data_IF_267763412629
#
_entry.id   IF_267763412629
#
_cell.length_a   1.000
_cell.length_b   1.000
_cell.length_c   1.000
_cell.angle_alpha   90.00
_cell.angle_beta   90.00
_cell.angle_gamma   90.00
#
_symmetry.space_group_name_H-M   'P 1'
#
loop_
_entity.id
_entity.type
_entity.pdbx_description
1 polymer ?
#
# COMPACT_ATOMS: atom_id res chain seq x y z
N UNK A 1 31.24 3.50 -7.69
CA UNK A 1 30.47 3.89 -6.67
C UNK A 1 30.87 4.71 -6.31
N UNK A 2 30.54 5.75 -6.19
CA UNK A 2 31.14 6.85 -5.68
C UNK A 2 30.78 7.43 -4.16
N UNK A 3 32.07 7.35 -3.76
CA UNK A 3 32.19 7.21 -2.14
C UNK A 3 31.62 8.83 -1.51
N UNK A 4 30.94 8.63 -0.52
CA UNK A 4 30.38 9.64 0.18
C UNK A 4 32.06 10.31 0.74
N UNK A 5 31.90 12.02 0.25
CA UNK A 5 32.72 12.75 1.09
C UNK A 5 32.33 12.98 2.42
N UNK A 6 32.75 13.43 3.51
CA UNK A 6 31.95 13.26 4.83
C UNK A 6 32.47 14.99 4.85
N UNK A 7 31.74 15.81 4.98
CA UNK A 7 31.73 17.18 5.55
C UNK A 7 32.36 18.00 6.20
N UNK A 8 33.22 18.62 6.02
CA UNK A 8 34.47 19.25 6.66
C UNK A 8 34.17 20.60 6.74
N UNK A 9 33.46 20.75 7.98
CA UNK A 9 33.03 22.57 8.13
C UNK A 9 34.49 22.75 9.10
N UNK A 10 35.16 24.13 8.49
CA UNK A 10 36.37 24.77 9.08
C UNK A 10 35.59 25.08 10.08
N UNK A 11 36.80 24.53 11.55
CA UNK A 11 36.58 25.34 12.77
C UNK A 11 38.44 25.52 13.03
N UNK A 12 38.73 26.46 13.78
CA UNK A 12 40.23 26.83 14.08
C UNK A 12 40.60 26.08 15.58
N UNK A 13 41.61 25.24 15.47
CA UNK A 13 41.88 24.67 16.53
C UNK A 13 42.36 25.30 17.70
N UNK A 14 41.82 25.01 18.80
CA UNK A 14 42.81 25.79 19.96
C UNK A 14 43.65 24.86 20.45
N UNK A 15 44.50 25.08 20.79
CA UNK A 15 46.17 24.27 21.05
C UNK A 15 46.24 24.25 22.36
N UNK A 16 46.88 23.16 22.65
CA UNK A 16 47.13 22.43 24.05
C UNK A 16 45.68 21.44 24.69
N UNK A 17 46.45 20.20 24.81
CA UNK A 17 45.62 19.04 25.03
C UNK A 17 46.28 17.78 24.73
N UNK A 18 47.26 17.32 25.69
CA UNK A 18 47.82 15.53 25.67
C UNK A 18 46.95 15.29 26.30
N UNK A 19 46.49 14.02 26.05
CA UNK A 19 46.07 12.89 26.60
C UNK A 19 45.49 11.57 26.34
N UNK A 20 46.19 10.38 25.89
CA UNK A 20 45.78 8.94 25.79
C UNK A 20 44.06 8.85 26.17
N UNK A 21 42.93 7.98 25.64
CA UNK A 21 41.99 7.72 26.32
C UNK A 21 41.69 6.61 25.06
N UNK A 22 40.73 5.06 25.39
CA UNK A 22 40.75 4.21 25.05
C UNK A 22 39.45 4.19 23.61
N UNK A 23 39.60 3.64 22.77
CA UNK A 23 38.99 3.64 21.80
C UNK A 23 37.50 3.04 21.78
N UNK A 24 36.25 4.08 22.55
CA UNK A 24 35.16 3.93 22.56
C UNK A 24 35.02 3.47 21.04
N UNK A 25 33.72 2.74 20.65
CA UNK A 25 33.16 3.21 19.05
C UNK A 25 32.44 4.79 19.31
N UNK A 26 33.24 5.42 19.04
CA UNK A 26 32.30 6.84 18.91
C UNK A 26 30.64 7.18 18.31
N UNK A 27 30.23 7.15 18.38
CA UNK A 27 28.99 7.32 18.84
C UNK A 27 28.76 8.86 17.65
N UNK A 28 29.18 9.14 16.39
CA UNK A 28 29.15 10.62 15.80
C UNK A 28 27.66 11.15 15.81
N UNK A 29 27.39 11.92 16.54
CA UNK A 29 26.33 12.33 16.96
C UNK A 29 26.20 13.50 15.64
N UNK A 30 26.43 13.75 14.79
CA UNK A 30 25.65 14.59 13.95
C UNK A 30 24.38 14.96 14.20
N UNK A 31 24.21 16.04 14.89
CA UNK A 31 22.69 16.92 15.11
C UNK A 31 21.85 16.26 15.46
N UNK A 32 22.14 15.22 16.27
CA UNK A 32 21.12 14.33 17.05
C UNK A 32 20.47 13.16 16.56
N UNK A 33 21.12 12.69 15.26
CA UNK A 33 21.30 11.76 14.43
C UNK A 33 21.92 10.82 14.81
N UNK A 34 21.72 9.20 15.22
CA UNK A 34 22.54 8.02 15.69
C UNK A 34 22.68 7.07 14.74
N UNK A 35 23.62 6.64 14.20
CA UNK A 35 24.55 5.89 13.38
C UNK A 35 25.35 4.64 14.34
N UNK A 36 24.92 3.49 13.50
CA UNK A 36 25.45 1.99 13.69
C UNK A 36 25.81 1.46 12.33
N UNK A 37 27.04 0.88 12.41
CA UNK A 37 27.24 0.48 11.22
C UNK A 37 27.61 1.41 9.86
N UNK A 38 27.29 2.11 10.04
CA UNK A 38 26.70 3.16 8.93
C UNK A 38 25.57 3.60 8.50
N UNK A 39 24.73 2.09 9.26
CA UNK A 39 23.09 2.59 9.40
C UNK A 39 22.47 3.60 10.42
N UNK A 40 21.66 4.59 9.38
CA UNK A 40 20.71 5.75 10.65
C UNK A 40 19.80 4.28 11.48
N UNK A 41 19.99 4.45 13.14
CA UNK A 41 19.52 3.66 14.03
C UNK A 41 18.36 4.79 14.38
N UNK A 42 18.48 5.74 15.10
CA UNK A 42 17.83 7.14 16.14
C UNK A 42 17.95 8.15 15.58
N UNK A 43 17.18 8.89 15.94
CA UNK A 43 17.60 10.32 16.15
C UNK A 43 16.25 11.36 16.37
N UNK A 44 16.45 12.53 16.98
CA UNK A 44 15.33 12.91 17.17
C UNK A 44 14.32 13.72 16.09
N UNK A 45 13.45 13.70 16.52
CA UNK A 45 12.27 13.96 15.02
C UNK A 45 12.54 15.23 14.21
N UNK A 46 13.27 16.16 14.92
CA UNK A 46 13.96 17.17 13.99
C UNK A 46 14.85 16.75 13.22
N UNK A 47 15.57 16.46 13.56
CA UNK A 47 17.27 15.19 13.13
C UNK A 47 16.55 14.70 11.70
N UNK A 48 15.54 13.70 11.81
CA UNK A 48 15.55 13.11 11.22
C UNK A 48 14.44 13.67 9.55
N UNK A 49 13.99 14.66 10.10
CA UNK A 49 12.87 15.95 9.46
C UNK A 49 14.06 16.44 8.49
N UNK A 50 15.20 17.09 9.48
CA UNK A 50 16.56 17.23 8.41
C UNK A 50 16.79 16.67 7.41
N UNK A 51 16.66 15.32 7.82
CA UNK A 51 17.83 14.30 6.98
C UNK A 51 16.75 13.81 5.93
N UNK A 52 15.34 13.83 5.84
CA UNK A 52 14.65 14.17 4.78
C UNK A 52 15.07 14.95 3.52
N UNK A 53 15.09 16.77 4.08
CA UNK A 53 15.21 17.17 3.48
C UNK A 53 16.87 17.74 2.23
N UNK A 54 16.28 17.62 0.79
CA UNK A 54 17.86 17.84 0.34
C UNK A 54 18.28 18.79 0.74
N UNK A 55 19.61 18.89 0.15
CA UNK A 55 20.60 19.99 0.12
C UNK A 55 21.29 20.08 -1.34
N UNK A 56 22.01 21.53 -1.28
CA UNK A 56 22.79 21.62 -2.70
C UNK A 56 23.77 19.97 -2.43
N UNK A 57 24.36 19.80 -2.30
CA UNK A 57 25.27 18.67 -1.74
C UNK A 57 24.78 17.26 -1.20
N UNK A 58 23.31 17.26 -0.79
CA UNK A 58 23.00 15.81 -0.01
C UNK A 58 21.36 15.92 -1.34
N UNK A 59 21.56 14.42 -1.56
CA UNK A 59 19.85 13.78 -1.32
C UNK A 59 19.44 12.68 -0.62
N UNK A 60 18.69 12.38 -0.01
CA UNK A 60 18.13 11.50 1.33
C UNK A 60 17.76 10.20 0.31
N UNK A 61 18.44 9.28 0.68
CA UNK A 61 18.44 7.66 -0.21
C UNK A 61 16.83 7.41 0.01
N UNK A 62 16.34 6.58 -1.05
CA UNK A 62 15.24 6.55 -1.88
C UNK A 62 14.24 5.56 -0.67
N UNK A 63 15.63 4.66 -0.06
CA UNK A 63 14.88 3.44 1.01
C UNK A 63 14.74 4.31 2.97
N UNK A 64 15.37 5.40 2.70
CA UNK A 64 14.91 6.28 3.70
C UNK A 64 13.96 6.60 3.73
N UNK A 65 13.70 8.15 2.47
CA UNK A 65 12.74 8.52 1.97
C UNK A 65 11.31 7.89 1.87
N UNK A 66 11.33 6.48 1.58
CA UNK A 66 9.83 5.51 1.48
C UNK A 66 9.95 4.96 2.90
N UNK A 67 10.54 4.82 3.86
CA UNK A 67 10.38 4.40 5.48
C UNK A 67 10.12 5.30 6.34
N UNK A 68 10.62 6.85 5.85
CA UNK A 68 10.45 8.04 6.63
C UNK A 68 8.93 8.47 6.96
N UNK A 69 8.34 8.63 5.37
CA UNK A 69 7.25 8.89 4.77
C UNK A 69 6.72 7.69 5.20
N UNK A 70 6.62 6.39 5.34
CA UNK A 70 5.46 5.74 5.69
C UNK A 70 5.52 5.40 7.42
N UNK A 71 6.24 5.46 7.85
CA UNK A 71 6.65 5.53 9.59
C UNK A 71 6.47 6.00 10.08
N UNK A 72 6.42 7.52 9.64
CA UNK A 72 6.21 9.11 10.64
C UNK A 72 4.87 9.06 10.68
N UNK A 73 3.99 8.25 10.12
CA UNK A 73 2.97 8.15 10.32
C UNK A 73 1.97 7.90 12.10
N UNK A 74 2.77 7.13 12.26
CA UNK A 74 2.81 6.96 13.48
C UNK A 74 2.76 7.66 14.36
N UNK A 75 3.40 9.22 14.29
CA UNK A 75 4.12 10.24 15.40
C UNK A 75 3.97 11.13 14.83
N UNK A 76 3.29 11.32 13.47
CA UNK A 76 3.72 12.87 13.11
C UNK A 76 2.24 12.56 11.82
N UNK A 77 1.30 13.69 11.62
CA UNK A 77 0.75 13.54 10.93
C UNK A 77 0.95 14.62 9.23
N UNK A 78 0.99 13.58 8.44
CA UNK A 78 1.19 13.93 6.94
C UNK A 78 1.51 15.45 6.53
N UNK A 79 0.37 16.11 6.87
CA UNK A 79 0.32 17.95 6.40
C UNK A 79 1.16 18.63 7.34
N UNK A 80 1.47 17.82 8.44
CA UNK A 80 2.21 18.22 9.43
C UNK A 80 3.89 17.99 9.28
N UNK A 81 4.47 16.82 8.78
CA UNK A 81 4.90 16.61 7.80
C UNK A 81 5.64 17.74 6.87
N UNK A 82 4.71 17.81 6.06
CA UNK A 82 4.82 18.76 4.70
C UNK A 82 5.48 20.08 4.99
N UNK A 83 4.49 20.45 5.78
CA UNK A 83 4.31 21.67 6.17
C UNK A 83 5.84 22.30 6.49
N UNK A 84 6.74 21.35 7.62
CA UNK A 84 8.12 21.08 8.25
C UNK A 84 8.75 21.38 6.68
N UNK A 85 9.05 20.29 6.22
CA UNK A 85 9.75 19.62 5.01
C UNK A 85 9.45 21.49 4.18
N UNK A 86 8.76 21.94 3.62
CA UNK A 86 8.71 22.84 2.65
C UNK A 86 9.13 24.04 3.09
N UNK A 87 9.14 24.54 4.70
CA UNK A 87 9.81 25.09 5.56
C UNK A 87 11.04 25.32 5.37
N UNK A 88 11.42 23.88 6.00
CA UNK A 88 13.02 24.02 5.74
C UNK A 88 13.47 23.68 4.33
N UNK A 89 12.73 23.09 3.02
CA UNK A 89 13.49 23.94 1.50
C UNK A 89 13.80 25.26 1.64
N UNK A 90 12.74 26.21 2.26
CA UNK A 90 12.84 27.45 1.81
C UNK A 90 13.70 28.31 2.27
N UNK A 91 13.80 28.24 4.23
CA UNK A 91 14.46 28.53 5.42
C UNK A 91 15.71 28.12 5.55
N UNK A 92 15.94 26.69 5.50
CA UNK A 92 17.39 26.47 5.66
C UNK A 92 18.19 27.12 4.72
N UNK A 93 17.74 27.94 3.24
CA UNK A 93 18.64 28.16 2.43
C UNK A 93 18.71 29.51 2.22
N UNK A 94 18.47 30.61 3.14
CA UNK A 94 18.24 31.54 3.73
C UNK A 94 19.22 32.32 3.78
N UNK A 95 20.43 33.03 3.30
CA UNK A 95 21.74 33.59 4.01
C UNK A 95 21.14 35.10 4.14
N UNK A 96 20.12 35.82 3.45
CA UNK A 96 19.70 37.08 4.23
C UNK A 96 19.90 38.13 2.42
N UNK A 97 21.06 37.78 1.83
CA UNK A 97 21.41 37.93 0.01
C UNK A 97 20.51 37.92 -0.39
N UNK A 98 19.33 38.37 -1.43
CA UNK A 98 18.13 38.17 -2.06
C UNK A 98 18.95 37.03 -3.46
N UNK A 99 20.01 37.70 -3.70
CA UNK A 99 20.68 37.25 -5.23
C UNK A 99 21.48 35.70 -4.79
N UNK A 100 22.37 35.56 -3.29
CA UNK A 100 22.74 34.60 -3.04
C UNK A 100 21.17 33.34 -2.56
N UNK A 101 20.14 34.01 -2.88
CA UNK A 101 19.04 33.14 -1.85
C UNK A 101 18.22 32.19 -2.92
N UNK A 102 18.22 33.33 -4.01
CA UNK A 102 18.05 32.67 -5.49
C UNK A 102 18.98 32.00 -6.53
N UNK A 103 19.64 31.90 -5.96
CA UNK A 103 21.28 31.50 -6.92
C UNK A 103 20.96 29.60 -6.16
N UNK A 104 20.77 29.87 -4.74
CA UNK A 104 20.93 28.45 -3.66
C UNK A 104 19.06 27.68 -4.04
N UNK A 105 18.04 28.67 -4.27
CA UNK A 105 17.05 27.79 -4.56
C UNK A 105 16.91 27.48 -6.02
N UNK A 106 17.64 27.44 -6.94
CA UNK A 106 17.56 27.37 -8.12
C UNK A 106 18.26 26.23 -7.80
N UNK A 107 19.64 26.09 -7.57
CA UNK A 107 20.66 24.77 -7.43
C UNK A 107 19.69 23.52 -6.80
N UNK A 108 18.67 23.71 -5.81
CA UNK A 108 18.50 23.01 -4.92
C UNK A 108 16.92 22.73 -5.18
N UNK A 109 16.23 23.43 -6.24
CA UNK A 109 14.88 23.06 -7.21
C UNK A 109 14.53 22.21 -7.37
N UNK A 110 15.58 21.62 -8.44
CA UNK A 110 15.49 19.69 -9.07
C UNK A 110 14.80 18.24 -8.23
N UNK A 111 16.03 18.83 -7.13
CA UNK A 111 15.99 17.87 -5.98
C UNK A 111 14.53 18.06 -5.04
N UNK A 112 14.63 19.20 -4.21
CA UNK A 112 12.55 19.16 -4.01
C UNK A 112 11.72 18.88 -5.20
N UNK A 113 11.41 18.98 -6.41
CA UNK A 113 10.83 18.43 -7.22
C UNK A 113 10.80 16.89 -7.15
N UNK A 114 12.26 16.20 -7.47
CA UNK A 114 12.14 15.52 -7.00
C UNK A 114 11.56 14.24 -5.99
N UNK A 115 12.01 15.29 -4.15
CA UNK A 115 11.19 14.57 -3.45
C UNK A 115 9.94 14.73 -3.32
N UNK A 116 9.44 15.84 -3.90
CA UNK A 116 7.63 15.99 -3.62
C UNK A 116 6.96 15.00 -4.77
N UNK A 117 8.08 14.34 -5.92
CA UNK A 117 7.56 13.39 -7.27
C UNK A 117 7.20 12.13 -6.37
N UNK A 118 8.49 12.02 -5.38
CA UNK A 118 8.78 10.33 -5.09
C UNK A 118 7.63 10.26 -3.65
N UNK A 119 7.29 11.38 -3.22
CA UNK A 119 5.85 11.61 -2.09
C UNK A 119 4.82 11.31 -2.79
N UNK A 120 3.98 12.42 -4.22
CA UNK A 120 3.35 11.83 -4.94
C UNK A 120 2.57 11.02 -5.39
N UNK A 121 3.78 10.43 -5.59
CA UNK A 121 3.80 8.20 -6.53
C UNK A 121 4.08 7.67 -5.62
N UNK A 122 4.40 7.59 -3.91
CA UNK A 122 4.39 6.89 -3.46
C UNK A 122 3.29 6.37 -2.01
N UNK A 123 2.71 8.03 -2.01
CA UNK A 123 1.78 7.83 -1.04
C UNK A 123 0.94 9.36 -1.70
N UNK A 124 0.17 8.87 -2.76
CA UNK A 124 -1.08 9.93 -2.87
C UNK A 124 -2.32 10.10 -2.21
N UNK A 125 -2.49 9.35 -1.69
CA UNK A 125 -4.09 9.11 -0.69
C UNK A 125 -3.40 10.88 0.21
N UNK A 126 -2.30 10.99 0.66
CA UNK A 126 -1.90 11.92 1.73
C UNK A 126 -2.42 13.74 0.90
N UNK A 127 -2.66 13.38 -0.48
CA UNK A 127 -3.07 14.85 -1.32
C UNK A 127 -4.06 14.86 -1.44
N UNK A 128 -5.32 13.86 -0.55
CA UNK A 128 -6.56 14.03 -0.51
C UNK A 128 -6.82 15.13 0.36
N UNK A 129 -5.98 15.72 1.25
CA UNK A 129 -6.18 16.67 2.44
C UNK A 129 -6.17 18.39 1.74
N UNK A 130 -6.84 18.90 1.70
CA UNK A 130 -6.54 20.16 1.30
C UNK A 130 -5.27 21.24 1.79
N UNK A 131 -5.01 20.57 2.91
CA UNK A 131 -3.43 21.25 3.46
C UNK A 131 -1.99 20.76 2.49
N UNK A 132 -2.26 19.58 2.53
CA UNK A 132 -1.10 18.69 1.46
C UNK A 132 -1.17 19.40 0.49
N UNK A 133 -1.85 19.58 -0.69
CA UNK A 133 -2.31 19.97 -1.65
C UNK A 133 -2.13 21.95 -1.85
N UNK A 134 -2.47 22.61 -0.51
CA UNK A 134 -1.83 23.66 -0.91
C UNK A 134 -0.32 24.16 -0.70
N UNK A 135 0.45 23.62 0.41
CA UNK A 135 1.66 22.84 0.42
C UNK A 135 1.77 22.71 -0.55
N UNK A 136 1.80 21.88 -1.75
CA UNK A 136 2.28 21.57 -2.91
C UNK A 136 1.97 22.83 -3.57
N UNK A 137 0.78 23.35 -3.49
CA UNK A 137 0.88 24.75 -4.70
C UNK A 137 1.39 25.88 -3.97
N UNK A 138 1.76 26.31 -2.86
CA UNK A 138 2.48 26.92 -2.34
C UNK A 138 3.99 26.87 -2.89
N UNK A 139 4.41 25.70 -2.77
CA UNK A 139 5.31 25.19 -3.56
C UNK A 139 5.76 25.20 -4.70
N UNK A 140 5.07 25.34 -5.92
CA UNK A 140 5.25 25.48 -6.77
C UNK A 140 5.47 27.38 -7.22
N UNK A 141 4.54 27.94 -6.14
CA UNK A 141 4.90 29.72 -6.89
C UNK A 141 6.06 29.94 -5.63
N UNK A 142 6.65 29.63 -4.59
CA UNK A 142 8.32 29.40 -4.20
C UNK A 142 8.92 29.46 -5.84
N UNK A 143 8.87 28.06 -6.04
CA UNK A 143 10.12 27.35 -6.96
C UNK A 143 10.13 28.62 -8.30
N UNK A 144 8.68 29.05 -8.55
CA UNK A 144 8.86 29.53 -9.67
C UNK A 144 9.87 31.08 -9.65
N UNK A 145 10.21 31.77 -8.73
CA UNK A 145 10.98 32.72 -8.73
C UNK A 145 12.40 32.42 -9.26
N UNK A 146 13.04 30.97 -8.77
CA UNK A 146 14.17 30.28 -9.06
C UNK A 146 14.48 29.61 -10.48
N UNK A 147 13.22 29.15 -10.60
CA UNK A 147 13.78 28.11 -12.06
C UNK A 147 12.58 27.78 -12.60
N UNK A 148 12.14 28.09 -13.83
CA UNK A 148 11.16 27.47 -14.81
C UNK A 148 10.82 26.53 -15.48
N UNK A 149 11.77 25.72 -15.20
CA UNK A 149 12.02 24.09 -15.47
C UNK A 149 11.20 23.46 -14.23
N UNK A 150 11.74 23.92 -12.93
CA UNK A 150 11.08 23.55 -12.27
C UNK A 150 9.68 23.33 -11.74
N UNK A 151 9.45 24.90 -12.08
CA UNK A 151 8.07 25.45 -11.96
C UNK A 151 7.51 24.35 -12.91
N UNK A 152 7.71 24.32 -14.47
CA UNK A 152 6.73 23.34 -15.22
C UNK A 152 6.70 21.81 -15.02
N UNK A 153 7.67 21.42 -14.58
CA UNK A 153 8.16 19.96 -13.59
C UNK A 153 6.67 19.79 -12.65
N UNK A 154 6.60 21.40 -10.97
CA UNK A 154 6.27 20.79 -10.50
C UNK A 154 4.85 21.01 -10.95
N UNK A 155 4.58 21.59 -11.97
CA UNK A 155 3.08 21.54 -12.66
C UNK A 155 2.23 20.27 -13.11
N UNK A 156 3.87 19.72 -13.75
CA UNK A 156 3.50 18.57 -14.33
C UNK A 156 3.19 17.48 -13.11
N UNK A 157 3.76 17.58 -11.97
CA UNK A 157 3.58 16.46 -10.95
C UNK A 157 1.94 16.34 -10.47
N UNK A 158 1.91 17.85 -9.80
CA UNK A 158 0.45 18.06 -9.96
C UNK A 158 -1.20 17.55 -10.59
N UNK A 159 -0.45 18.01 -11.99
CA UNK A 159 -1.79 17.17 -12.59
C UNK A 159 -1.57 15.58 -13.05
N UNK A 160 -0.26 14.59 -12.69
CA UNK A 160 -0.17 13.68 -12.50
C UNK A 160 -0.68 12.96 -11.55
N UNK A 161 -0.65 13.39 -10.16
CA UNK A 161 -1.26 13.51 -9.45
C UNK A 161 -2.56 13.46 -9.25
N UNK A 162 -2.91 14.78 -9.87
CA UNK A 162 -4.67 14.75 -9.78
C UNK A 162 -5.30 13.64 -10.59
N UNK A 163 -4.44 13.10 -11.74
CA UNK A 163 -5.14 12.37 -12.45
C UNK A 163 -5.05 10.80 -11.86
N UNK A 164 -4.06 10.60 -10.87
CA UNK A 164 -4.00 9.59 -10.19
C UNK A 164 -5.29 9.53 -8.84
N UNK A 165 -5.54 10.41 -8.12
CA UNK A 165 -6.37 10.30 -7.49
C UNK A 165 -7.71 10.39 -7.86
N UNK A 166 -8.14 10.72 -9.03
CA UNK A 166 -8.94 10.69 -9.85
C UNK A 166 -9.40 9.17 -9.80
N UNK A 167 -8.30 8.00 -10.55
CA UNK A 167 -8.78 6.94 -11.35
C UNK A 167 -8.83 5.94 -9.77
N UNK A 168 -8.12 6.52 -8.49
CA UNK A 168 -8.47 5.96 -7.05
C UNK A 168 -9.65 6.20 -6.39
N UNK A 169 -10.03 7.71 -6.70
CA UNK A 169 -11.50 7.83 -6.54
C UNK A 169 -13.07 6.89 -7.13
N UNK A 170 -12.80 6.91 -8.73
CA UNK A 170 -13.40 5.95 -9.61
C UNK A 170 -13.48 4.89 -9.12
N UNK A 171 -12.39 4.42 -8.98
CA UNK A 171 -11.83 2.68 -8.21
C UNK A 171 -12.55 2.14 -6.92
N UNK A 172 -12.93 3.72 -6.11
CA UNK A 172 -12.97 2.74 -4.53
C UNK A 172 -15.00 3.35 -4.66
N UNK A 173 -15.45 4.29 -5.41
CA UNK A 173 -17.00 4.56 -6.20
C UNK A 173 -17.09 2.80 -6.56
N UNK A 174 -16.79 2.35 -7.65
CA UNK A 174 -16.89 1.09 -7.90
C UNK A 174 -16.75 -0.34 -7.14
N UNK A 175 -16.12 -0.16 -6.01
CA UNK A 175 -16.16 -0.85 -4.99
C UNK A 175 -17.48 -0.87 -3.90
N UNK A 176 -17.76 0.39 -4.07
CA UNK A 176 -18.78 0.31 -2.84
C UNK A 176 -19.72 0.37 -3.94
N UNK A 177 -20.42 0.59 -4.71
CA UNK A 177 -21.32 0.33 -5.98
C UNK A 177 -21.50 -1.04 -5.94
N UNK A 178 -20.79 -1.85 -6.38
CA UNK A 178 -20.28 -3.25 -6.40
C UNK A 178 -20.83 -4.19 -4.94
N UNK A 179 -20.03 -3.49 -3.94
CA UNK A 179 -20.76 -4.16 -2.82
C UNK A 179 -21.83 -3.74 -2.25
N UNK A 180 -22.39 -2.85 -2.41
CA UNK A 180 -24.45 -2.75 -1.97
C UNK A 180 -24.69 -3.43 -2.61
N UNK A 181 -24.45 -3.45 -4.05
CA UNK A 181 -25.65 -4.00 -5.04
C UNK A 181 -25.71 -5.67 -4.70
N UNK A 182 -24.17 -6.04 -4.32
CA UNK A 182 -24.44 -7.21 -3.77
C UNK A 182 -24.98 -7.96 -2.42
N UNK A 183 -24.65 -7.09 -1.44
CA UNK A 183 -25.52 -7.07 -0.41
C UNK A 183 -27.13 -6.90 -0.74
N UNK A 184 -27.74 -6.04 -1.54
CA UNK A 184 -28.71 -5.86 -1.66
C UNK A 184 -29.65 -7.48 -2.06
N UNK A 185 -28.54 -8.23 -3.61
CA UNK A 185 -28.74 -9.38 -3.99
C UNK A 185 -29.06 -10.52 -2.91
N UNK A 186 -28.17 -10.11 -1.75
CA UNK A 186 -28.20 -11.35 -0.43
C UNK A 186 -29.36 -10.88 0.06
N UNK A 187 -29.73 -9.80 0.96
CA UNK A 187 -30.95 -9.82 1.57
C UNK A 187 -32.12 -9.87 0.37
N UNK A 188 -32.41 -9.95 -0.76
CA UNK A 188 -33.25 -9.97 -1.09
C UNK A 188 -33.46 -11.78 -1.47
N UNK A 189 -32.69 -12.40 -1.47
CA UNK A 189 -32.43 -14.07 -1.42
C UNK A 189 -33.12 -14.20 0.14
N UNK A 190 -32.64 -13.69 1.17
CA UNK A 190 -33.19 -14.20 2.37
C UNK A 190 -34.51 -13.66 2.76
N UNK A 191 -35.02 -12.41 2.14
CA UNK A 191 -36.97 -12.06 2.44
C UNK A 191 -37.74 -12.96 1.39
N UNK A 192 -37.26 -13.90 1.14
CA UNK A 192 -38.43 -15.23 0.22
C UNK A 192 -38.12 -16.62 1.68
N UNK A 193 -38.27 -17.08 2.80
CA UNK A 193 -38.31 -17.53 3.61
C UNK A 193 -39.52 -19.10 3.30
N UNK A 194 -40.42 -18.38 1.92
CA UNK A 194 -41.14 -20.00 1.85
C UNK A 194 -41.07 -20.63 0.47
N UNK A 195 -40.34 -21.72 0.53
CA UNK A 195 -40.98 -23.11 -0.32
C UNK A 195 -39.52 -23.09 -1.71
N UNK A 196 -38.79 -23.96 -1.25
CA UNK A 196 -37.84 -24.16 -2.09
C UNK A 196 -38.91 -25.36 -3.30
N UNK A 197 -39.43 -24.42 -4.20
CA UNK A 197 -40.41 -25.05 -5.59
C UNK A 197 -38.93 -25.14 -6.45
N UNK A 198 -39.41 -26.28 -7.25
CA UNK A 198 -37.97 -26.97 -8.27
C UNK A 198 -37.90 -25.84 -9.16
N UNK A 199 -38.20 -25.09 -9.60
CA UNK A 199 -38.12 -24.03 -10.50
C UNK A 199 -37.21 -22.89 -10.49
N UNK A 200 -36.72 -22.98 -8.95
CA UNK A 200 -35.85 -21.85 -8.62
C UNK A 200 -34.32 -22.17 -8.89
N UNK A 201 -34.35 -23.86 -8.88
CA UNK A 201 -33.23 -24.31 -9.06
C UNK A 201 -33.26 -24.64 -10.51
N UNK A 202 -33.69 -24.25 -11.43
CA UNK A 202 -33.06 -24.64 -12.50
C UNK A 202 -32.44 -23.09 -12.85
N UNK A 203 -32.72 -21.94 -12.91
CA UNK A 203 -32.23 -20.37 -13.03
C UNK A 203 -30.57 -20.44 -12.21
N UNK A 204 -30.81 -20.53 -11.06
CA UNK A 204 -29.34 -21.47 -10.18
C UNK A 204 -28.89 -21.92 -10.57
N UNK A 205 -28.97 -22.84 -11.60
CA UNK A 205 -28.23 -24.03 -12.24
C UNK A 205 -27.23 -23.25 -13.19
N UNK A 206 -27.90 -22.30 -14.23
CA UNK A 206 -27.45 -21.79 -15.52
C UNK A 206 -26.28 -20.45 -14.98
N UNK A 207 -26.04 -20.54 -13.93
CA UNK A 207 -25.07 -19.23 -13.05
C UNK A 207 -24.12 -20.52 -12.20
N UNK A 208 -24.13 -21.63 -11.79
CA UNK A 208 -22.88 -22.37 -11.69
C UNK A 208 -21.51 -21.81 -12.30
N UNK A 209 -20.59 -21.90 -11.47
CA UNK A 209 -18.83 -21.45 -11.95
C UNK A 209 -18.31 -22.63 -13.18
N UNK A 210 -18.94 -23.84 -13.26
CA UNK A 210 -18.49 -24.53 -13.69
C UNK A 210 -19.46 -24.28 -15.14
N UNK A 211 -20.50 -23.86 -15.30
CA UNK A 211 -21.41 -23.71 -16.52
C UNK A 211 -20.94 -22.35 -17.50
N UNK A 212 -20.40 -21.46 -16.82
CA UNK A 212 -19.61 -20.40 -16.75
C UNK A 212 -18.33 -20.53 -17.45
N UNK A 213 -17.39 -20.79 -16.80
CA UNK A 213 -16.75 -21.73 -17.69
C UNK A 213 -15.82 -23.36 -16.90
N UNK A 214 -15.31 -23.55 -17.79
CA UNK A 214 -15.55 -25.64 -17.57
C UNK A 214 -13.97 -25.66 -17.56
N UNK A 215 -13.15 -24.79 -18.09
CA UNK A 215 -11.90 -24.21 -18.06
C UNK A 215 -10.65 -23.77 -17.04
N UNK A 216 -10.32 -24.57 -16.07
CA UNK A 216 -9.66 -24.45 -14.74
C UNK A 216 -8.60 -23.20 -14.60
N UNK A 217 -7.62 -23.32 -16.00
CA UNK A 217 -6.65 -22.57 -16.33
C UNK A 217 -7.50 -21.25 -16.30
N UNK A 218 -8.21 -20.93 -17.80
CA UNK A 218 -9.14 -19.71 -17.73
C UNK A 218 -9.48 -18.94 -16.07
N UNK A 219 -10.11 -20.07 -15.46
CA UNK A 219 -10.98 -19.53 -14.26
C UNK A 219 -9.38 -18.53 -13.52
N UNK A 220 -8.35 -19.05 -12.91
CA UNK A 220 -6.96 -19.25 -12.74
C UNK A 220 -6.42 -17.99 -13.21
N UNK A 221 -6.77 -17.51 -14.03
CA UNK A 221 -5.94 -16.41 -15.20
C UNK A 221 -7.12 -15.36 -14.51
N UNK A 222 -8.30 -15.68 -14.46
CA UNK A 222 -9.45 -14.38 -14.43
C UNK A 222 -9.28 -14.13 -12.91
N UNK A 223 -9.36 -14.80 -12.16
CA UNK A 223 -8.85 -14.62 -10.52
C UNK A 223 -7.67 -13.99 -10.28
N UNK A 224 -6.60 -14.37 -11.19
CA UNK A 224 -5.32 -13.79 -11.25
C UNK A 224 -5.77 -12.04 -11.49
N UNK A 225 -6.56 -11.51 -12.71
CA UNK A 225 -6.58 -10.32 -12.86
C UNK A 225 -7.17 -9.57 -11.86
N UNK A 226 -8.25 -10.21 -11.46
CA UNK A 226 -9.10 -9.35 -10.34
C UNK A 226 -8.25 -9.54 -9.09
N UNK A 227 -7.36 -9.98 -8.80
CA UNK A 227 -6.65 -10.05 -7.57
C UNK A 227 -5.24 -9.06 -7.73
N UNK A 228 -5.00 -9.21 -8.91
CA UNK A 228 -3.88 -8.36 -9.30
C UNK A 228 -4.24 -7.08 -9.15
N UNK A 229 -5.48 -6.56 -10.74
CA UNK A 229 -6.13 -4.90 -10.10
C UNK A 229 -6.61 -4.70 -8.46
N UNK A 230 -7.42 -5.51 -7.75
CA UNK A 230 -7.38 -4.89 -6.43
C UNK A 230 -5.73 -4.45 -5.60
N UNK A 231 -5.01 -5.68 -5.40
CA UNK A 231 -4.01 -5.22 -5.04
C UNK A 231 -3.23 -4.11 -5.28
N UNK A 232 -3.03 -3.83 -6.65
CA UNK A 232 -2.41 -2.43 -7.49
C UNK A 232 -2.92 -1.35 -6.56
N UNK A 233 -4.27 -1.24 -6.64
CA UNK A 233 -4.90 -0.02 -5.50
C UNK A 233 -4.60 0.31 -3.79
N UNK A 234 -3.65 -1.12 -3.26
CA UNK A 234 -3.33 -0.88 -2.00
C UNK A 234 -2.50 0.02 -1.49
N UNK A 235 -2.82 0.91 -0.83
CA UNK A 235 -1.59 1.59 -0.37
C UNK A 235 0.04 1.20 0.55
N UNK A 236 0.92 1.17 0.70
CA UNK A 236 1.82 0.89 1.71
C UNK A 236 1.48 1.62 3.10
N UNK A 237 0.84 2.49 3.19
CA UNK A 237 0.09 2.95 4.08
C UNK A 237 -1.14 2.55 4.60
N UNK A 238 -1.67 1.86 4.50
CA UNK A 238 -3.01 0.89 4.86
C UNK A 238 -2.62 -0.19 5.42
N UNK A 239 -1.42 -0.61 5.12
CA UNK A 239 -0.83 -1.76 5.86
C UNK A 239 -0.39 -1.08 7.43
N UNK A 240 0.19 0.19 7.91
CA UNK A 240 0.44 0.29 8.86
C UNK A 240 -0.60 0.95 9.50
N UNK A 241 -1.59 1.73 8.85
CA UNK A 241 -3.41 1.63 9.61
C UNK A 241 -3.93 0.62 9.73
N UNK A 242 -3.76 -0.71 9.25
CA UNK A 242 -3.94 -1.98 9.83
C UNK A 242 -3.52 -2.33 11.40
N UNK A 243 -2.19 -2.33 11.25
CA UNK A 243 -1.28 -2.50 12.42
C UNK A 243 -2.05 -1.64 13.68
N UNK A 244 -2.45 -0.41 13.83
CA UNK A 244 -2.50 0.61 14.76
C UNK A 244 -4.00 0.48 15.08
N UNK A 245 -4.93 0.45 14.28
CA UNK A 245 -6.10 0.21 14.79
C UNK A 245 -6.86 -1.24 15.90
N UNK A 246 -5.56 -1.85 15.92
CA UNK A 246 -5.88 -2.95 16.99
C UNK A 246 -5.54 -2.43 18.55
N UNK A 247 -5.27 -1.49 18.80
CA UNK A 247 -5.10 -1.07 20.51
C UNK A 247 -6.50 -0.06 20.76
N UNK A 248 -7.63 -0.80 21.04
CA UNK A 248 -8.97 -0.58 22.06
C UNK A 248 -8.83 0.52 23.46
N UNK A 249 -7.72 1.13 23.41
CA UNK A 249 -8.19 1.76 24.64
C UNK A 249 -7.49 3.45 24.66
N UNK A 250 -6.60 3.99 23.88
CA UNK A 250 -6.46 4.76 23.94
C UNK A 250 -7.03 5.71 23.37
N UNK A 251 -7.97 7.41 23.56
CA UNK A 251 -8.77 8.04 23.52
C UNK A 251 -7.80 9.20 22.52
N UNK A 252 -6.28 9.00 22.20
CA UNK A 252 -5.79 9.23 21.79
C UNK A 252 -6.45 9.86 20.29
N UNK A 253 -6.71 11.18 19.26
CA UNK A 253 -7.11 10.98 18.54
C UNK A 253 -6.67 10.37 17.17
N UNK A 254 -6.67 8.96 16.74
CA UNK A 254 -5.78 8.52 16.03
C UNK A 254 -5.43 9.37 15.05
N UNK A 255 -3.81 9.27 14.75
CA UNK A 255 -3.17 10.03 13.57
C UNK A 255 -3.67 9.84 12.20
N UNK A 256 -4.73 8.80 12.18
CA UNK A 256 -5.56 8.04 10.94
C UNK A 256 -6.92 8.93 10.39
N UNK A 257 -6.84 9.13 9.62
CA UNK A 257 -8.17 9.71 9.37
C UNK A 257 -9.40 8.73 9.23
N UNK A 258 -10.59 8.87 9.75
CA UNK A 258 -11.61 8.23 9.81
C UNK A 258 -12.06 7.09 8.58
N UNK A 259 -11.26 7.47 7.46
CA UNK A 259 -11.62 6.64 5.98
C UNK A 259 -10.59 5.47 5.74
N UNK A 260 -11.22 4.34 7.02
CA UNK A 260 -10.40 3.00 7.37
C UNK A 260 -9.82 2.40 5.82
N UNK A 261 -8.58 1.60 6.42
CA UNK A 261 -8.31 0.84 4.86
C UNK A 261 -8.98 0.31 4.57
N UNK A 262 -9.86 0.72 3.37
CA UNK A 262 -11.34 0.45 2.08
C UNK A 262 -10.35 -0.69 1.34
N UNK A 263 -9.20 -0.34 0.68
CA UNK A 263 -9.02 -0.93 -0.03
C UNK A 263 -8.62 -2.57 0.62
N UNK A 264 -7.66 -2.65 1.33
CA UNK A 264 -7.05 -3.82 1.91
C UNK A 264 -8.25 -4.62 2.52
N UNK A 265 -9.14 -3.98 3.02
CA UNK A 265 -10.41 -4.06 3.87
C UNK A 265 -11.28 -5.30 2.70
N UNK A 266 -11.68 -4.45 1.34
CA UNK A 266 -12.10 -4.96 0.60
C UNK A 266 -11.30 -6.01 -0.13
N UNK A 267 -9.84 -6.05 -0.19
CA UNK A 267 -9.53 -6.86 -0.63
C UNK A 267 -9.07 -8.47 0.18
N UNK A 268 -9.41 -8.16 1.33
CA UNK A 268 -9.61 -9.45 2.71
C UNK A 268 -10.71 -9.79 1.96
N UNK A 269 -11.81 -9.18 2.40
CA UNK A 269 -13.26 -9.18 1.52
C UNK A 269 -13.33 -10.00 0.20
N UNK A 270 -12.80 -9.48 -0.57
CA UNK A 270 -12.87 -10.11 -1.90
C UNK A 270 -12.05 -12.09 -1.58
N UNK A 271 -10.95 -12.13 -0.92
CA UNK A 271 -10.39 -13.24 -0.11
C UNK A 271 -11.51 -14.14 0.36
N UNK A 272 -12.38 -13.86 1.33
CA UNK A 272 -13.36 -14.36 1.89
C UNK A 272 -14.20 -14.80 0.92
N UNK A 273 -14.88 -13.93 -0.15
CA UNK A 273 -16.28 -14.32 -1.04
C UNK A 273 -15.78 -15.37 -1.61
N UNK A 274 -14.20 -14.92 -2.45
CA UNK A 274 -14.17 -16.54 -3.09
C UNK A 274 -14.12 -17.75 -2.50
N UNK A 275 -13.61 -17.55 -1.24
CA UNK A 275 -13.87 -19.02 -0.53
C UNK A 275 -15.03 -19.21 -0.16
N UNK A 276 -15.93 -18.39 0.17
CA UNK A 276 -17.67 -18.92 0.40
C UNK A 276 -18.19 -19.61 -0.83
N UNK A 277 -17.60 -18.78 -2.27
CA UNK A 277 -17.86 -19.04 -3.40
C UNK A 277 -17.64 -20.53 -3.39
N UNK A 278 -16.37 -21.05 -3.49
CA UNK A 278 -15.71 -22.22 -3.76
C UNK A 278 -16.90 -23.35 -2.54
N UNK A 279 -17.10 -22.75 -1.26
CA UNK A 279 -17.87 -23.94 -0.88
C UNK A 279 -19.18 -23.97 -1.07
N UNK A 280 -19.88 -22.83 -1.81
CA UNK A 280 -21.01 -23.20 -2.07
C UNK A 280 -21.62 -23.82 -3.12
N UNK A 281 -20.59 -23.94 -4.50
CA UNK A 281 -20.70 -24.40 -5.44
C UNK A 281 -20.45 -25.80 -5.28
N UNK A 282 -19.78 -26.14 -4.02
CA UNK A 282 -19.35 -27.56 -3.70
C UNK A 282 -20.42 -28.39 -3.53
N UNK A 283 -21.11 -27.22 -2.05
CA UNK A 283 -22.21 -28.15 -1.71
C UNK A 283 -23.64 -27.66 -2.41
N UNK A 284 -24.00 -27.32 -3.33
CA UNK A 284 -25.33 -26.75 -3.54
C UNK A 284 -25.96 -27.82 -4.88
N UNK A 285 -24.81 -29.18 -5.19
CA UNK A 285 -25.08 -29.96 -5.63
C UNK A 285 -25.63 -30.95 -5.01
N UNK A 286 -27.18 -31.59 -5.16
CA UNK A 286 -27.92 -32.57 -4.42
C UNK A 286 -26.84 -34.19 -4.84
N UNK A 287 -26.42 -33.78 -6.32
CA UNK A 287 -26.04 -35.45 -6.38
C UNK A 287 -24.95 -35.50 -6.28
N UNK A 288 -24.10 -36.78 -5.56
CA UNK A 288 -22.34 -37.14 -4.86
C UNK A 288 -21.48 -36.90 -6.17
N UNK A 289 -22.09 -37.56 -7.35
CA UNK A 289 -21.41 -37.73 -8.37
C UNK A 289 -21.14 -36.00 -8.91
N UNK A 290 -21.70 -35.14 -9.10
CA UNK A 290 -21.44 -33.81 -9.41
C UNK A 290 -20.79 -33.31 -8.35
N UNK A 291 -20.82 -32.94 -7.21
CA UNK A 291 -20.22 -32.65 -5.91
C UNK A 291 -18.67 -33.38 -6.51
N UNK A 292 -18.50 -33.95 -6.19
CA UNK A 292 -16.79 -34.64 -6.78
C UNK A 292 -16.59 -33.63 -7.74
N UNK A 293 -17.20 -34.07 -8.55
CA UNK A 293 -16.70 -33.13 -10.10
C UNK A 293 -16.34 -31.81 -9.86
N UNK A 294 -17.18 -30.84 -9.06
CA UNK A 294 -17.11 -29.59 -8.85
C UNK A 294 -15.78 -29.17 -7.79
N UNK A 295 -15.58 -30.15 -7.11
CA UNK A 295 -14.37 -30.46 -6.25
C UNK A 295 -12.88 -30.58 -6.57
N UNK A 296 -13.30 -31.56 -7.97
CA UNK A 296 -11.89 -31.84 -8.63
C UNK A 296 -11.69 -30.39 -9.47
N UNK A 297 -12.70 -30.17 -10.20
CA UNK A 297 -12.76 -28.98 -10.75
C UNK A 297 -11.56 -27.26 -10.21
N UNK A 298 -12.23 -27.42 -9.15
CA UNK A 298 -11.14 -26.34 -8.23
C UNK A 298 -10.01 -26.71 -7.83
N UNK A 299 -9.92 -28.17 -7.58
CA UNK A 299 -8.70 -28.12 -7.27
C UNK A 299 -7.54 -27.94 -8.23
N UNK A 300 -8.06 -28.66 -10.03
CA UNK A 300 -7.02 -28.23 -11.05
C UNK A 300 -6.95 -26.81 -10.89
N UNK A 301 -8.24 -25.60 -10.59
CA UNK A 301 -8.23 -24.34 -11.04
C UNK A 301 -7.05 -23.82 -9.58
N UNK A 302 -7.07 -24.40 -8.25
CA UNK A 302 -5.76 -24.14 -7.58
C UNK A 302 -4.50 -24.51 -7.98
N UNK A 303 -4.48 -25.54 -8.34
CA UNK A 303 -2.95 -25.91 -9.24
C UNK A 303 -2.68 -25.07 -10.19
N UNK A 304 -4.02 -24.68 -11.38
CA UNK A 304 -3.45 -23.58 -12.04
C UNK A 304 -2.96 -21.88 -11.40
N UNK A 305 -3.92 -21.72 -10.17
CA UNK A 305 -3.39 -20.38 -9.41
C UNK A 305 -1.51 -20.25 -8.93
N UNK A 306 -1.70 -21.83 -8.61
CA UNK A 306 -0.04 -22.13 -7.99
C UNK A 306 0.77 -22.30 -9.11
N UNK A 307 0.96 -22.50 -9.84
CA UNK A 307 1.40 -22.53 -12.01
C UNK A 307 1.39 -20.73 -12.10
N UNK A 308 0.84 -19.99 -11.95
CA UNK A 308 0.84 -18.80 -12.40
C UNK A 308 1.57 -17.71 -11.29
N UNK A 309 1.52 -18.02 -10.13
CA UNK A 309 1.99 -17.45 -8.79
C UNK A 309 1.17 -17.05 -8.03
N UNK A 310 -0.25 -17.46 -8.42
CA UNK A 310 -1.48 -16.21 -7.61
C UNK A 310 -1.68 -17.46 -6.09
N UNK A 311 -0.99 -17.04 -5.16
CA UNK A 311 -0.79 -17.75 -3.72
C UNK A 311 -2.19 -17.39 -2.97
N UNK A 312 -2.61 -16.24 -3.53
CA UNK A 312 -3.90 -15.70 -2.77
C UNK A 312 -5.25 -16.50 -2.91
N UNK A 313 -5.08 -16.36 -4.15
CA UNK A 313 -6.44 -17.53 -4.82
C UNK A 313 -6.43 -18.87 -4.60
N UNK A 314 -5.28 -19.16 -4.50
CA UNK A 314 -4.52 -20.84 -4.30
C UNK A 314 -5.20 -21.28 -2.93
N UNK A 315 -4.34 -20.13 -1.69
CA UNK A 315 -4.85 -20.37 -0.52
C UNK A 315 -6.33 -20.01 0.03
N UNK A 316 -6.91 -18.98 -0.85
CA UNK A 316 -8.71 -19.08 -0.33
C UNK A 316 -9.57 -20.39 -1.14
N UNK A 317 -9.17 -21.12 -2.10
CA UNK A 317 -9.71 -22.45 -2.75
C UNK A 317 -9.34 -23.51 -1.86
N UNK A 318 -8.27 -23.72 -1.45
CA UNK A 318 -7.97 -25.06 -0.65
C UNK A 318 -8.26 -25.20 1.06
N UNK A 319 -8.27 -24.12 1.44
CA UNK A 319 -8.44 -23.50 2.79
C UNK A 319 -10.02 -24.59 3.00
N UNK A 320 -11.32 -24.13 2.11
CA UNK A 320 -12.37 -24.52 1.72
C UNK A 320 -12.74 -25.69 1.39
N UNK A 321 -12.03 -26.20 0.39
CA UNK A 321 -11.81 -27.73 0.23
C UNK A 321 -11.30 -28.18 1.17
N UNK A 322 -10.10 -28.34 1.79
CA UNK A 322 -9.86 -28.78 2.94
C UNK A 322 -10.90 -29.15 4.25
N UNK A 323 -11.67 -28.10 4.54
CA UNK A 323 -12.55 -27.77 5.72
C UNK A 323 -14.02 -28.12 5.47
N UNK A 324 -14.23 -28.73 3.80
CA UNK A 324 -15.43 -29.49 3.35
C UNK A 324 -14.88 -30.93 3.34
N UNK A 325 -14.14 -31.29 2.76
CA UNK A 325 -13.28 -32.77 2.81
C UNK A 325 -13.49 -33.32 4.38
N UNK A 326 -12.75 -32.57 5.48
CA UNK A 326 -12.47 -32.76 6.80
C UNK A 326 -14.32 -33.06 7.74
N UNK A 327 -15.17 -32.22 7.10
CA UNK A 327 -16.60 -32.47 8.04
C UNK A 327 -17.69 -32.74 6.88
N UNK A 328 -17.45 -32.89 5.90
CA UNK A 328 -18.13 -34.10 4.93
C UNK A 328 -17.95 -34.86 4.79
N UNK A 329 -17.62 -36.32 6.07
CA UNK A 329 -18.08 -37.59 5.81
C UNK A 329 -17.11 -38.62 5.16
N UNK A 330 -16.09 -39.24 5.47
CA UNK A 330 -15.59 -39.81 4.61
C UNK A 330 -15.83 -41.21 3.28
N UNK A 331 -17.18 -40.51 2.53
CA UNK A 331 -17.61 -41.01 1.83
C UNK A 331 -17.74 -40.52 0.08
N UNK A 332 -17.09 -39.37 0.23
CA UNK A 332 -16.47 -38.42 -0.91
C UNK A 332 -15.17 -39.12 -1.28
N UNK A 333 -14.32 -39.38 -0.74
CA UNK A 333 -12.85 -39.86 -1.10
C UNK A 333 -12.74 -40.93 -1.81
N UNK A 334 -13.60 -42.12 -1.86
CA UNK A 334 -14.05 -43.35 -2.62
C UNK A 334 -13.79 -42.87 -3.57
N UNK A 335 -14.77 -42.20 -4.28
CA UNK A 335 -14.86 -41.69 -5.80
C UNK A 335 -13.63 -40.78 -6.49
N UNK A 336 -12.92 -39.82 -5.80
CA UNK A 336 -11.67 -38.71 -5.74
C UNK A 336 -10.18 -39.71 -6.26
N UNK A 337 -10.29 -40.46 -5.46
CA UNK A 337 -8.88 -41.69 -5.09
C UNK A 337 -8.85 -42.41 -5.54
N UNK A 338 -8.94 -43.32 -6.87
CA UNK A 338 -8.77 -44.32 -7.74
C UNK A 338 -8.10 -43.97 -9.18
N UNK A 339 -8.14 -43.16 -10.03
CA UNK A 339 -8.11 -42.99 -11.37
C UNK A 339 -7.24 -42.04 -12.31
N UNK A 340 -6.26 -41.83 -11.36
CA UNK A 340 -5.57 -40.12 -11.86
C UNK A 340 -3.77 -40.18 -11.31
N UNK A 341 -3.60 -41.01 -10.18
CA UNK A 341 -2.52 -40.90 -9.91
C UNK A 341 -1.59 -42.23 -10.12
N UNK A 342 -1.22 -43.22 -10.84
CA UNK A 342 -0.28 -44.02 -10.83
C UNK A 342 0.39 -43.55 -12.31
#
# INVERSE_FOLDING_TARGET
>A
MPQTTPFSAKIIPNPYGSGHSHYTPVEESYGGLVYHDNNLVSGSLEALIQHLVPTVDYYPDRSYIFTFLLSSRLFLHPFELMSRVCYLCVEHHRVGDPQIDKKRIRDIAPKIVQLLTEWTETFPYDFRDDRMMRSLKEMTHRLAFGDELSRRAMQRLIQRLLRKLTILGQYEESLVTSGTAAAAAVAAAAEKPGGLKVKQHVVRREDSVLNLCDDPFILAQQLTHIEMERLSYIGPEEFVQAFTQKRPSDNHKSFFSKRRASNLEAYVEWFNRLSYLVATEICLPVKKKHRARVLEFFIDVARECFNIGNFNSLMAIISKCRMLIYTTNNNIYVSVSCHKYH
#
